data_IF_870530517097
#
_entry.id   IF_870530517097
#
_cell.length_a   1.000
_cell.length_b   1.000
_cell.length_c   1.000
_cell.angle_alpha   90.00
_cell.angle_beta   90.00
_cell.angle_gamma   90.00
#
_symmetry.space_group_name_H-M   'P 1'
#
loop_
_entity.id
_entity.type
_entity.pdbx_description
1 polymer ?
#
# COMPACT_ATOMS: atom_id res chain seq x y z
N UNK A 1 19.85 -15.78 -5.41
CA UNK A 1 20.29 -14.21 -5.41
C UNK A 1 20.16 -13.08 -4.40
N UNK A 2 21.22 -13.28 -3.45
CA UNK A 2 21.09 -12.49 -2.08
C UNK A 2 21.50 -10.61 -2.32
N UNK A 3 20.83 -10.16 -1.91
CA UNK A 3 20.75 -8.75 -2.49
C UNK A 3 21.02 -8.27 -0.61
N UNK A 4 22.18 -7.74 -0.26
CA UNK A 4 22.57 -7.03 0.61
C UNK A 4 22.35 -5.95 1.29
N UNK A 5 20.83 -5.86 1.75
CA UNK A 5 19.79 -4.59 2.00
C UNK A 5 21.18 -3.41 2.99
N UNK A 6 21.60 -2.83 2.65
CA UNK A 6 22.60 -1.88 3.65
C UNK A 6 23.80 -2.08 4.54
N UNK A 7 24.72 -1.49 4.58
CA UNK A 7 25.74 -1.34 5.53
C UNK A 7 25.31 -0.64 6.48
N UNK A 8 23.98 0.02 7.24
CA UNK A 8 23.57 0.61 8.39
C UNK A 8 23.75 -0.08 9.41
N UNK A 9 23.84 0.61 10.39
CA UNK A 9 24.29 -0.08 12.14
C UNK A 9 22.48 0.36 12.55
N UNK A 10 21.38 0.55 11.60
CA UNK A 10 20.31 0.77 12.22
C UNK A 10 19.10 0.76 11.64
N UNK A 11 19.00 -0.59 11.34
CA UNK A 11 18.00 -1.64 10.74
C UNK A 11 16.77 -1.69 11.20
N UNK A 12 17.02 -1.43 12.94
CA UNK A 12 15.69 -1.18 13.57
C UNK A 12 13.95 -0.06 13.07
N UNK A 13 14.70 1.21 12.77
CA UNK A 13 13.53 2.15 11.64
C UNK A 13 12.96 1.50 10.72
N UNK A 14 13.29 1.06 10.14
CA UNK A 14 12.98 0.76 9.20
C UNK A 14 11.78 -1.11 8.84
N UNK A 15 11.26 -0.58 7.89
CA UNK A 15 10.21 -1.69 7.11
C UNK A 15 10.55 -1.72 5.60
N UNK A 16 10.53 -2.63 5.24
CA UNK A 16 10.36 -3.09 3.90
C UNK A 16 9.09 -3.80 3.66
N UNK A 17 8.82 -2.83 2.43
CA UNK A 17 6.92 -3.21 2.03
C UNK A 17 7.26 -3.88 0.76
N UNK A 18 6.54 -5.31 0.23
CA UNK A 18 6.25 -5.85 -0.20
C UNK A 18 5.48 -5.92 -0.92
N UNK A 19 4.80 -5.45 -2.18
CA UNK A 19 3.77 -4.97 -2.93
C UNK A 19 3.72 -5.97 -4.21
N UNK A 20 2.52 -6.13 -4.37
CA UNK A 20 1.70 -7.61 -5.55
C UNK A 20 0.96 -6.33 -6.31
N UNK A 21 1.11 -6.61 -7.43
CA UNK A 21 0.72 -5.88 -8.63
C UNK A 21 -0.16 -6.33 -9.78
N UNK A 22 -1.49 -6.73 -10.17
CA UNK A 22 -1.76 -6.96 -10.98
C UNK A 22 -1.21 -6.12 -12.23
N UNK A 23 -0.60 -6.55 -13.17
CA UNK A 23 -0.38 -5.81 -14.42
C UNK A 23 -1.15 -5.94 -15.70
N UNK A 24 -1.69 -4.62 -16.64
CA UNK A 24 -2.78 -4.23 -17.14
C UNK A 24 -2.24 -3.35 -18.58
N UNK A 25 -1.75 -3.85 -19.35
CA UNK A 25 -1.48 -3.40 -20.53
C UNK A 25 -2.34 -1.83 -20.61
N UNK A 26 -1.46 -1.11 -21.22
CA UNK A 26 -1.88 0.11 -21.50
C UNK A 26 -2.24 1.26 -19.97
N UNK A 27 -2.17 1.03 -18.76
CA UNK A 27 -2.87 1.43 -17.87
C UNK A 27 -1.86 1.04 -16.75
N UNK A 28 -2.39 1.76 -15.56
CA UNK A 28 -1.30 1.72 -14.52
C UNK A 28 -1.54 0.36 -14.13
N UNK A 29 -0.61 -0.68 -13.01
CA UNK A 29 -0.72 -1.52 -12.09
C UNK A 29 -1.55 -1.29 -11.20
N UNK A 30 -2.63 -2.42 -10.91
CA UNK A 30 -3.58 -2.65 -9.87
C UNK A 30 -2.46 -3.38 -9.16
N UNK A 31 -2.86 -2.54 -7.10
CA UNK A 31 -2.26 -2.97 -6.06
C UNK A 31 -3.25 -4.62 -6.48
N UNK A 32 -2.56 -5.52 -5.78
CA UNK A 32 -3.62 -7.00 -5.02
C UNK A 32 -3.52 -6.72 -3.72
N UNK A 33 -2.25 -6.65 -3.17
CA UNK A 33 -2.09 -6.15 -1.75
C UNK A 33 -0.36 -6.18 -1.30
N UNK A 34 -0.61 -5.83 0.19
CA UNK A 34 0.86 -5.45 0.73
C UNK A 34 0.82 -6.21 2.01
N UNK A 35 2.42 -6.85 2.06
CA UNK A 35 3.24 -7.31 3.13
C UNK A 35 4.36 -6.37 3.45
N UNK A 36 4.32 -5.98 4.93
CA UNK A 36 5.47 -5.05 5.48
C UNK A 36 6.30 -6.33 6.25
N UNK A 37 7.41 -5.93 6.65
CA UNK A 37 8.29 -6.56 7.46
C UNK A 37 8.97 -5.60 8.23
N UNK A 38 8.87 -5.32 9.15
CA UNK A 38 10.07 -4.75 10.14
C UNK A 38 11.44 -5.05 9.87
N UNK A 39 12.33 -4.28 9.58
CA UNK A 39 13.99 -4.75 9.39
C UNK A 39 14.36 -5.71 10.69
N UNK A 40 14.24 -4.76 11.45
CA UNK A 40 14.90 -5.47 13.11
C UNK A 40 15.16 -7.04 13.29
N UNK A 41 13.62 -7.41 12.47
CA UNK A 41 13.17 -9.06 12.81
C UNK A 41 14.22 -9.60 11.57
N UNK A 42 14.98 -8.87 11.18
CA UNK A 42 15.40 -10.20 9.88
C UNK A 42 16.81 -9.57 10.08
N UNK A 43 17.18 -8.32 10.78
CA UNK A 43 18.22 -8.11 11.06
C UNK A 43 19.20 -9.11 12.52
N UNK A 44 18.17 -9.52 13.86
CA UNK A 44 18.38 -9.94 14.60
C UNK A 44 18.65 -11.82 14.40
N UNK A 45 17.75 -11.71 13.21
CA UNK A 45 18.26 -13.64 12.91
C UNK A 45 18.90 -13.70 11.71
N UNK A 46 19.88 -12.54 10.96
CA UNK A 46 20.60 -12.99 9.60
C UNK A 46 19.64 -13.00 8.60
N UNK A 47 18.60 -13.56 8.79
CA UNK A 47 17.77 -14.27 7.62
C UNK A 47 16.55 -14.49 7.87
N UNK A 48 15.39 -14.42 7.47
CA UNK A 48 14.06 -15.16 7.99
C UNK A 48 13.55 -15.60 6.39
N UNK A 49 13.00 -16.55 6.80
CA UNK A 49 11.53 -17.08 6.15
C UNK A 49 10.74 -17.14 6.55
N UNK A 50 9.57 -16.48 5.86
CA UNK A 50 8.27 -16.35 6.03
C UNK A 50 7.35 -16.27 5.49
N UNK A 51 5.86 -16.75 5.48
CA UNK A 51 4.46 -16.46 4.79
C UNK A 51 3.71 -15.18 5.12
N UNK A 52 3.86 -14.34 4.48
CA UNK A 52 2.91 -12.94 5.15
C UNK A 52 1.89 -12.84 4.23
N UNK A 53 0.64 -12.63 5.04
CA UNK A 53 -0.33 -12.74 4.22
C UNK A 53 0.00 -11.50 3.64
N UNK A 54 -1.11 -11.32 2.47
CA UNK A 54 -0.86 -10.09 1.67
C UNK A 54 -1.99 -9.17 2.04
N UNK A 55 -2.20 -8.18 2.99
CA UNK A 55 -2.88 -7.48 3.90
C UNK A 55 -4.12 -6.86 2.13
N UNK A 56 -4.72 -7.08 1.95
CA UNK A 56 -5.71 -6.22 1.24
C UNK A 56 -5.73 -4.90 1.86
N UNK A 57 -5.89 -4.04 0.83
CA UNK A 57 -5.97 -2.87 1.09
C UNK A 57 -7.09 -2.23 2.03
N UNK A 58 -7.37 -1.36 2.52
CA UNK A 58 -8.17 -0.54 3.57
C UNK A 58 -9.02 -0.15 2.63
N UNK A 59 -10.14 -0.62 2.68
CA UNK A 59 -11.28 -0.34 2.29
C UNK A 59 -11.72 0.71 2.87
N UNK A 60 -12.62 1.43 1.60
CA UNK A 60 -13.24 2.49 2.15
C UNK A 60 -14.72 2.29 2.49
N UNK A 61 -14.72 2.35 4.12
CA UNK A 61 -16.01 2.49 4.67
C UNK A 61 -17.24 3.44 4.36
N UNK A 62 -18.65 3.78 5.29
CA UNK A 62 -19.29 4.70 4.80
C UNK A 62 -18.54 6.04 5.46
N UNK A 63 -17.42 6.16 6.39
CA UNK A 63 -17.13 7.01 6.73
C UNK A 63 -15.88 7.84 5.94
N UNK A 64 -15.11 6.78 5.46
CA UNK A 64 -14.40 7.25 3.99
C UNK A 64 -14.69 8.07 3.12
N UNK A 65 -16.04 7.45 2.72
CA UNK A 65 -16.99 8.23 1.54
C UNK A 65 -17.37 9.33 1.97
N UNK A 66 -17.86 9.42 3.21
CA UNK A 66 -18.40 10.62 3.52
C UNK A 66 -17.33 11.73 3.88
N UNK A 67 -15.97 11.41 4.09
CA UNK A 67 -15.04 12.24 4.20
C UNK A 67 -14.33 12.47 2.48
N UNK A 68 -14.16 11.55 1.72
CA UNK A 68 -14.06 12.03 0.45
C UNK A 68 -15.09 13.01 -0.31
N UNK A 69 -16.49 12.75 0.06
CA UNK A 69 -17.36 13.98 -0.70
C UNK A 69 -16.83 15.17 0.08
N UNK A 70 -16.52 15.29 1.31
CA UNK A 70 -16.48 16.82 2.34
C UNK A 70 -15.32 17.14 1.14
N UNK A 71 -13.95 15.97 1.12
CA UNK A 71 -12.98 16.87 0.63
C UNK A 71 -12.98 17.44 -1.01
N UNK A 72 -13.95 16.74 -1.44
CA UNK A 72 -14.26 16.90 -3.02
C UNK A 72 -14.49 18.80 -3.11
N UNK A 73 -15.18 19.19 -2.03
CA UNK A 73 -15.82 20.09 -2.35
C UNK A 73 -14.80 21.51 -2.03
N UNK A 74 -13.68 21.26 -1.60
CA UNK A 74 -12.76 21.99 -1.35
C UNK A 74 -11.61 22.21 -1.87
N UNK A 75 -12.23 23.11 -3.32
CA UNK A 75 -11.78 23.61 -4.44
C UNK A 75 -10.10 23.98 -4.00
N UNK A 76 -9.79 24.61 -2.99
CA UNK A 76 -8.73 25.76 -2.89
C UNK A 76 -7.77 24.92 -2.09
N UNK A 77 -8.05 23.84 -1.64
CA UNK A 77 -6.90 22.80 -0.99
C UNK A 77 -6.25 21.64 -1.93
N UNK A 78 -5.05 22.26 -2.02
CA UNK A 78 -3.82 20.84 -3.38
C UNK A 78 -3.97 20.03 -2.11
N UNK A 79 -4.28 19.52 -1.03
CA UNK A 79 -3.63 18.33 -0.42
C UNK A 79 -4.85 17.68 -0.48
N UNK A 80 -5.91 18.35 -0.10
CA UNK A 80 -7.73 17.31 -0.91
C UNK A 80 -7.45 16.96 -2.18
N UNK A 81 -7.10 17.94 -3.12
CA UNK A 81 -7.37 17.51 -4.14
C UNK A 81 -6.70 16.24 -4.89
N UNK A 82 -5.06 15.70 -4.06
CA UNK A 82 -4.49 14.82 -4.40
C UNK A 82 -4.92 13.78 -3.32
N UNK A 83 -5.42 14.31 -2.45
CA UNK A 83 -6.07 13.17 -1.80
C UNK A 83 -7.23 12.39 -2.24
N UNK A 84 -8.38 13.16 -3.02
CA UNK A 84 -9.51 12.72 -3.44
C UNK A 84 -8.64 12.07 -4.97
N UNK A 85 -8.07 12.55 -5.94
CA UNK A 85 -7.57 12.16 -6.92
C UNK A 85 -6.90 10.64 -6.82
N UNK A 86 -5.66 10.54 -5.67
CA UNK A 86 -5.14 9.44 -5.01
C UNK A 86 -6.77 7.96 -4.89
N UNK A 87 -7.61 8.78 -4.46
CA UNK A 87 -8.30 7.29 -3.47
C UNK A 87 -9.58 7.30 -4.38
N UNK A 88 -9.81 8.10 -5.91
CA UNK A 88 -10.73 7.98 -6.89
C UNK A 88 -10.40 7.38 -8.10
N UNK A 89 -8.96 7.55 -8.60
CA UNK A 89 -8.24 6.83 -9.58
C UNK A 89 -8.27 5.30 -9.36
N UNK A 90 -8.55 4.91 -8.29
CA UNK A 90 -8.25 3.39 -7.83
C UNK A 90 -9.18 2.52 -8.69
N UNK A 91 -8.90 1.13 -9.37
CA UNK A 91 -9.74 0.28 -9.81
C UNK A 91 -10.13 -0.37 -8.56
N UNK A 92 -11.95 -0.07 -8.66
CA UNK A 92 -12.93 -1.08 -7.73
C UNK A 92 -12.50 -2.26 -8.06
N UNK A 93 -12.63 -3.15 -7.11
CA UNK A 93 -12.79 -4.89 -7.56
C UNK A 93 -14.08 -5.37 -8.08
N UNK A 94 -14.05 -5.58 -9.52
CA UNK A 94 -15.23 -6.39 -9.83
C UNK A 94 -15.74 -6.66 -8.59
N UNK A 95 -16.96 -6.43 -7.64
CA UNK A 95 -17.83 -7.10 -6.57
C UNK A 95 -17.90 -8.46 -7.40
N UNK A 96 -17.18 -9.32 -7.05
CA UNK A 96 -17.90 -10.77 -7.44
C UNK A 96 -19.13 -11.10 -6.81
N UNK A 97 -20.13 -11.30 -7.71
CA UNK A 97 -21.50 -11.39 -7.63
C UNK A 97 -21.73 -12.79 -6.72
N UNK A 98 -22.49 -12.89 -5.39
CA UNK A 98 -22.51 -13.94 -5.05
C UNK A 98 -23.69 -14.42 -5.87
#
# INVERSE_FOLDING_TARGET
MYSTIGNEEQLDFFELHICVKDYCFARDDRLVGVAVIPLKDISEKGSVACWLPLQRRIEMDETGWTILRILSQRNNDEVAKEFVKLKSEIRQEPTMGT
#
